data_IF_766925083256
#
_entry.id   IF_766925083256
#
_cell.length_a   1.000
_cell.length_b   1.000
_cell.length_c   1.000
_cell.angle_alpha   90.00
_cell.angle_beta   90.00
_cell.angle_gamma   90.00
#
_symmetry.space_group_name_H-M   'P 1'
#
loop_
_entity.id
_entity.type
_entity.pdbx_description
1 polymer ?
#
# COMPACT_ATOMS: atom_id res chain seq x y z
N UNK A 1 28.57 32.36 -63.51
CA UNK A 1 27.70 31.55 -62.40
C UNK A 1 27.65 30.69 -63.14
N UNK A 2 27.62 29.35 -63.29
CA UNK A 2 27.50 27.95 -64.21
C UNK A 2 25.76 27.43 -63.35
N UNK A 3 24.90 27.23 -64.71
CA UNK A 3 23.53 27.68 -64.27
C UNK A 3 23.26 25.94 -63.76
N UNK A 4 22.65 26.23 -62.62
CA UNK A 4 22.44 24.85 -61.74
C UNK A 4 21.04 23.90 -62.59
N UNK A 5 21.36 22.63 -62.88
CA UNK A 5 20.39 22.03 -63.84
C UNK A 5 20.01 21.31 -62.78
N UNK A 6 18.21 20.63 -63.04
CA UNK A 6 17.71 20.19 -62.12
C UNK A 6 18.26 18.46 -61.92
N UNK A 7 18.50 17.97 -61.42
CA UNK A 7 18.96 16.62 -61.22
C UNK A 7 17.79 15.47 -61.30
N UNK A 8 16.47 15.87 -61.49
CA UNK A 8 15.62 15.15 -61.91
C UNK A 8 15.17 15.12 -63.85
N UNK A 9 15.35 16.36 -63.91
CA UNK A 9 14.48 16.98 -65.28
C UNK A 9 15.94 17.39 -66.39
N UNK A 10 17.05 17.61 -65.92
CA UNK A 10 18.14 18.41 -66.37
C UNK A 10 18.09 19.70 -67.11
N UNK A 11 17.22 20.27 -67.00
CA UNK A 11 16.62 21.62 -67.26
C UNK A 11 17.46 22.71 -66.52
N UNK A 12 17.48 23.55 -66.76
CA UNK A 12 18.34 24.71 -66.66
C UNK A 12 17.45 25.74 -65.48
N UNK A 13 17.96 26.05 -64.55
CA UNK A 13 17.20 26.59 -63.49
C UNK A 13 16.95 28.18 -63.86
N UNK A 14 15.43 28.82 -63.34
CA UNK A 14 14.96 30.05 -63.50
C UNK A 14 15.65 30.92 -61.97
N UNK A 15 16.07 31.74 -61.81
CA UNK A 15 17.08 32.31 -60.51
C UNK A 15 15.20 32.69 -60.00
N UNK A 16 15.76 32.03 -58.61
CA UNK A 16 14.58 32.62 -57.70
C UNK A 16 13.41 31.34 -57.08
N UNK A 17 13.30 30.22 -57.75
CA UNK A 17 12.11 28.98 -57.51
C UNK A 17 12.42 28.18 -56.81
N UNK A 18 12.04 27.41 -55.64
CA UNK A 18 12.30 26.72 -54.29
C UNK A 18 11.67 24.97 -55.64
N UNK A 19 10.64 25.52 -56.28
CA UNK A 19 10.67 23.68 -56.72
C UNK A 19 10.65 24.27 -58.42
N UNK A 20 11.29 22.84 -59.12
CA UNK A 20 11.34 22.75 -60.53
C UNK A 20 10.18 22.60 -61.53
N UNK A 21 9.58 23.37 -62.15
CA UNK A 21 7.99 24.26 -62.78
C UNK A 21 7.73 22.46 -63.63
N UNK A 22 8.57 21.64 -63.86
CA UNK A 22 8.19 20.62 -64.99
C UNK A 22 7.93 19.56 -64.20
N UNK A 23 8.18 19.24 -62.79
CA UNK A 23 8.41 17.79 -62.29
C UNK A 23 7.78 18.21 -60.66
N UNK A 24 8.27 19.12 -60.12
CA UNK A 24 7.45 19.58 -58.96
C UNK A 24 8.18 19.21 -57.47
N UNK A 25 9.24 18.54 -58.20
CA UNK A 25 10.17 17.78 -57.51
C UNK A 25 10.85 18.97 -56.23
N UNK A 26 11.11 18.59 -55.14
CA UNK A 26 11.48 19.93 -54.14
C UNK A 26 12.95 19.58 -54.37
N UNK A 27 13.92 20.79 -54.77
CA UNK A 27 14.92 21.02 -55.06
C UNK A 27 16.09 20.81 -54.11
N UNK A 28 16.47 19.47 -53.84
CA UNK A 28 17.13 18.99 -52.62
C UNK A 28 19.14 20.23 -52.45
N UNK A 29 18.68 21.39 -52.22
CA UNK A 29 19.99 21.76 -52.34
C UNK A 29 21.28 20.82 -51.06
N UNK A 30 22.20 20.63 -51.85
CA UNK A 30 23.29 20.02 -51.62
C UNK A 30 23.77 20.74 -50.02
N UNK A 31 23.60 20.24 -49.13
CA UNK A 31 23.76 20.86 -47.29
C UNK A 31 25.25 21.21 -47.67
N UNK A 32 25.37 22.36 -47.14
CA UNK A 32 26.79 23.04 -47.57
C UNK A 32 27.73 21.82 -46.16
N UNK A 33 29.31 21.51 -46.81
CA UNK A 33 29.92 20.20 -45.81
C UNK A 33 29.86 21.04 -44.37
N UNK A 34 30.07 22.36 -44.10
CA UNK A 34 30.14 22.80 -42.84
C UNK A 34 29.02 22.90 -41.71
N UNK A 35 27.66 22.40 -42.05
CA UNK A 35 26.60 22.10 -41.23
C UNK A 35 26.61 20.32 -41.01
N UNK A 36 27.07 19.67 -41.66
CA UNK A 36 27.16 18.35 -41.72
C UNK A 36 28.49 18.18 -40.55
N UNK A 37 29.34 18.80 -40.78
CA UNK A 37 30.83 19.05 -40.28
C UNK A 37 30.34 19.25 -38.60
N UNK A 38 29.47 20.41 -38.37
CA UNK A 38 28.92 21.08 -37.67
C UNK A 38 27.89 20.43 -36.44
N UNK A 39 27.04 19.32 -36.98
CA UNK A 39 26.45 18.30 -36.53
C UNK A 39 27.04 17.24 -35.70
N UNK A 40 28.29 16.87 -36.55
CA UNK A 40 29.33 15.86 -35.87
C UNK A 40 30.41 16.23 -34.75
N UNK A 41 30.59 17.50 -35.03
CA UNK A 41 31.63 18.26 -33.69
C UNK A 41 30.24 17.82 -32.47
N UNK A 42 29.37 18.73 -32.55
CA UNK A 42 28.42 18.84 -31.68
C UNK A 42 28.02 17.53 -30.84
N UNK A 43 27.81 16.76 -31.87
CA UNK A 43 27.32 15.26 -31.61
C UNK A 43 28.69 14.93 -30.43
N UNK A 44 29.97 14.96 -30.99
CA UNK A 44 30.84 14.25 -30.20
C UNK A 44 31.57 15.32 -29.36
N UNK A 45 31.23 16.20 -28.85
CA UNK A 45 30.99 17.39 -28.36
C UNK A 45 30.37 17.06 -26.76
N UNK A 46 29.22 16.70 -27.01
CA UNK A 46 27.97 16.09 -26.82
C UNK A 46 28.16 14.72 -25.89
N UNK A 47 28.90 13.95 -26.40
CA UNK A 47 29.70 12.55 -26.00
C UNK A 47 30.43 12.65 -24.92
N UNK A 48 31.70 13.70 -25.24
CA UNK A 48 32.75 14.04 -24.35
C UNK A 48 32.10 14.90 -23.19
N UNK A 49 31.25 15.56 -23.44
CA UNK A 49 30.29 16.33 -22.00
C UNK A 49 30.13 15.12 -21.12
N UNK A 50 28.90 14.41 -21.88
CA UNK A 50 28.50 13.50 -20.88
C UNK A 50 29.38 12.24 -20.45
N UNK A 51 30.79 11.88 -21.23
CA UNK A 51 31.20 11.52 -20.54
C UNK A 51 32.37 11.67 -19.56
N UNK A 52 32.63 13.39 -19.88
CA UNK A 52 33.25 14.02 -18.21
C UNK A 52 32.77 14.37 -17.02
N UNK A 53 30.89 14.72 -17.46
CA UNK A 53 30.45 14.38 -16.29
C UNK A 53 30.16 13.46 -15.18
N UNK A 54 30.30 11.82 -16.63
CA UNK A 54 29.81 10.64 -16.03
C UNK A 54 31.61 10.48 -15.13
N UNK A 55 32.92 10.73 -15.35
CA UNK A 55 34.10 10.57 -15.13
C UNK A 55 34.45 11.69 -13.82
N UNK A 56 33.96 12.16 -13.47
CA UNK A 56 34.05 13.37 -12.50
C UNK A 56 32.78 13.20 -11.25
N UNK A 57 33.28 12.41 -10.54
CA UNK A 57 32.58 11.24 -9.68
C UNK A 57 31.71 12.05 -8.52
N UNK A 58 30.53 13.03 -9.09
CA UNK A 58 29.63 13.97 -8.65
C UNK A 58 28.32 13.69 -8.82
N UNK A 59 27.89 13.31 -10.10
CA UNK A 59 26.51 12.88 -10.33
C UNK A 59 25.69 11.51 -9.91
N UNK A 60 26.74 10.47 -9.86
CA UNK A 60 27.03 8.96 -10.18
C UNK A 60 25.32 8.37 -9.38
N UNK A 61 25.05 9.37 -8.34
CA UNK A 61 23.88 9.08 -7.54
C UNK A 61 22.75 9.72 -7.81
N UNK A 62 22.47 10.63 -7.85
CA UNK A 62 21.52 12.23 -8.04
C UNK A 62 20.56 12.01 -8.97
N UNK A 63 20.87 11.70 -10.74
CA UNK A 63 20.13 12.40 -11.61
C UNK A 63 19.35 10.96 -12.71
N UNK A 64 20.31 9.68 -12.47
CA UNK A 64 19.17 8.61 -13.13
C UNK A 64 19.11 7.41 -12.23
N UNK A 65 18.14 8.31 -10.80
CA UNK A 65 17.37 6.39 -10.32
C UNK A 65 16.83 6.12 -11.34
N UNK A 66 16.42 4.90 -12.08
CA UNK A 66 15.57 4.18 -12.76
C UNK A 66 14.66 3.60 -11.78
N UNK A 67 14.51 4.28 -10.46
CA UNK A 67 13.29 3.72 -9.65
C UNK A 67 12.01 5.32 -10.15
N UNK A 68 12.40 6.18 -10.99
CA UNK A 68 11.34 7.28 -11.16
C UNK A 68 10.63 6.46 -12.59
N UNK A 69 11.44 5.85 -13.25
CA UNK A 69 10.95 5.37 -14.11
C UNK A 69 10.03 4.40 -14.43
N UNK A 70 9.85 3.56 -13.49
CA UNK A 70 9.28 1.97 -12.82
C UNK A 70 8.93 2.30 -11.35
N UNK A 71 7.65 2.51 -10.62
CA UNK A 71 7.32 2.86 -9.48
C UNK A 71 7.40 1.00 -9.18
N UNK A 72 7.88 0.87 -8.25
CA UNK A 72 7.94 -0.34 -7.81
C UNK A 72 7.07 -0.74 -6.64
N UNK A 73 5.91 -1.98 -6.47
CA UNK A 73 5.17 -2.16 -5.81
C UNK A 73 5.75 -2.58 -4.46
N UNK A 74 5.35 -2.60 -3.40
CA UNK A 74 5.36 -3.38 -2.06
C UNK A 74 4.15 -4.50 -2.04
N UNK A 75 3.05 -4.04 -2.69
CA UNK A 75 1.65 -4.79 -2.78
C UNK A 75 1.62 -5.01 -3.91
N UNK A 76 0.71 -6.07 -4.32
CA UNK A 76 -0.38 -5.90 -4.90
C UNK A 76 -1.82 -6.61 -4.80
N UNK A 77 -2.97 -5.86 -4.40
CA UNK A 77 -4.27 -6.38 -4.54
C UNK A 77 -4.98 -6.97 -5.68
N UNK A 78 -5.27 -7.82 -6.47
CA UNK A 78 -6.22 -7.75 -7.08
C UNK A 78 -6.04 -7.52 -8.39
N UNK A 79 -4.44 -7.45 -8.87
CA UNK A 79 -3.97 -6.08 -9.57
C UNK A 79 -3.76 -5.12 -9.78
N UNK A 80 -4.12 -4.49 -8.12
CA UNK A 80 -4.06 -3.08 -7.74
C UNK A 80 -2.82 -2.79 -7.10
N UNK A 81 -1.60 -1.88 -7.47
CA UNK A 81 -0.33 -1.88 -6.69
C UNK A 81 -0.81 -0.67 -5.57
N UNK A 82 0.19 -1.27 -4.60
CA UNK A 82 0.21 -0.25 -3.51
C UNK A 82 1.95 -0.35 -4.06
N UNK A 83 2.15 1.24 -4.01
CA UNK A 83 3.82 1.74 -4.59
C UNK A 83 4.25 1.65 -3.11
N UNK A 84 6.00 1.31 -3.13
CA UNK A 84 6.45 1.40 -1.81
C UNK A 84 6.96 2.70 -1.57
N UNK A 85 7.04 3.59 -2.56
CA UNK A 85 7.13 5.26 -2.12
C UNK A 85 5.86 5.46 -1.43
N UNK A 86 4.30 5.23 -1.46
CA UNK A 86 3.89 5.46 -0.44
C UNK A 86 3.48 4.79 0.71
N UNK A 87 3.83 3.74 0.68
CA UNK A 87 4.11 3.01 2.07
C UNK A 87 5.02 3.50 2.92
N UNK A 88 6.48 3.76 2.38
CA UNK A 88 7.26 4.12 2.76
C UNK A 88 6.96 6.14 3.72
N UNK A 89 6.21 6.69 2.59
CA UNK A 89 5.70 7.67 3.11
C UNK A 89 5.05 7.37 4.73
N UNK A 90 4.62 6.73 4.35
CA UNK A 90 3.21 6.64 5.41
C UNK A 90 3.62 5.10 6.99
N UNK A 91 5.04 4.75 6.98
CA UNK A 91 5.95 4.38 7.72
C UNK A 91 6.62 5.66 8.32
N UNK A 92 6.88 6.42 7.88
CA UNK A 92 7.67 7.71 8.36
C UNK A 92 7.15 8.57 8.91
N UNK A 93 6.08 8.73 8.05
CA UNK A 93 4.78 9.59 8.89
C UNK A 93 4.34 9.46 10.50
N UNK A 94 4.08 7.81 10.66
CA UNK A 94 3.85 6.91 11.89
C UNK A 94 5.25 7.30 12.70
N UNK A 95 6.31 6.55 12.17
CA UNK A 95 7.36 6.48 12.57
C UNK A 95 7.47 8.42 13.56
N UNK A 96 7.38 9.48 12.67
CA UNK A 96 7.67 10.76 13.64
C UNK A 96 6.56 10.59 14.46
N UNK A 97 5.27 10.37 14.35
CA UNK A 97 4.40 10.74 15.28
C UNK A 97 4.65 9.57 16.61
N UNK A 98 5.79 8.70 16.82
CA UNK A 98 6.12 7.84 17.77
C UNK A 98 7.47 8.42 18.45
N UNK A 99 7.81 9.22 17.77
CA UNK A 99 9.00 9.98 18.14
C UNK A 99 8.51 10.98 19.15
N UNK A 100 8.13 11.67 18.37
CA UNK A 100 7.11 12.85 18.86
C UNK A 100 6.46 12.48 20.24
N UNK A 101 5.83 11.72 20.32
CA UNK A 101 5.34 10.96 21.92
C UNK A 101 6.06 10.27 22.96
N UNK A 102 7.14 9.44 22.16
CA UNK A 102 7.72 8.64 23.43
C UNK A 102 9.09 9.18 23.64
N UNK A 103 9.44 10.00 22.14
CA UNK A 103 11.21 10.23 22.02
C UNK A 103 11.97 9.49 20.81
N UNK A 104 13.12 9.92 20.67
CA UNK A 104 13.90 9.17 19.59
C UNK A 104 14.53 8.02 19.96
N UNK A 105 14.61 7.85 21.01
CA UNK A 105 14.70 5.78 21.94
C UNK A 105 14.07 5.06 21.48
N UNK A 106 12.77 5.63 21.36
CA UNK A 106 11.82 3.98 20.67
C UNK A 106 12.54 2.83 19.41
N UNK A 107 12.95 3.60 18.51
CA UNK A 107 13.53 2.75 17.92
C UNK A 107 14.92 2.55 17.40
N UNK A 108 15.95 2.75 18.72
CA UNK A 108 16.90 2.67 18.86
C UNK A 108 17.20 1.06 19.76
N UNK A 109 18.38 0.65 18.91
CA UNK A 109 19.17 -0.93 19.31
C UNK A 109 18.03 -2.16 18.61
N UNK A 110 18.12 -3.47 19.33
CA UNK A 110 17.65 -4.41 18.76
C UNK A 110 16.32 -4.13 18.89
N UNK A 111 15.47 -4.26 19.98
CA UNK A 111 14.20 -4.05 19.40
C UNK A 111 13.24 -2.81 19.43
N UNK A 112 14.44 -1.65 19.02
CA UNK A 112 13.21 -0.67 18.43
C UNK A 112 13.58 -1.06 16.82
N UNK A 113 14.42 -1.92 16.01
CA UNK A 113 14.82 -2.40 14.68
C UNK A 113 12.97 -3.62 14.33
N UNK A 114 13.01 -4.14 15.95
CA UNK A 114 11.89 -5.24 15.56
C UNK A 114 10.84 -4.41 15.85
N UNK A 115 10.60 -3.31 16.82
CA UNK A 115 9.17 -2.75 16.53
C UNK A 115 9.07 -1.71 15.38
N UNK A 116 10.19 -1.04 14.83
CA UNK A 116 9.76 -0.43 13.71
C UNK A 116 9.62 -1.64 12.24
N UNK A 117 10.05 -3.08 12.31
CA UNK A 117 9.68 -3.69 11.55
C UNK A 117 8.23 -3.90 11.57
N UNK A 118 7.59 -4.48 12.65
CA UNK A 118 6.32 -4.42 13.21
C UNK A 118 5.28 -3.56 12.56
N UNK A 119 5.71 -1.98 12.60
CA UNK A 119 5.05 -0.88 12.76
C UNK A 119 4.95 -0.87 11.10
N UNK A 120 6.07 -1.00 10.44
CA UNK A 120 6.23 -0.79 8.98
C UNK A 120 5.11 -2.08 8.70
N UNK A 121 5.42 -2.97 8.86
CA UNK A 121 4.28 -4.27 8.42
C UNK A 121 2.89 -3.83 8.61
N UNK A 122 2.36 -3.39 9.92
CA UNK A 122 0.92 -2.74 10.42
C UNK A 122 0.68 -2.06 9.18
N UNK A 123 1.22 -0.75 9.14
CA UNK A 123 0.79 0.05 7.76
C UNK A 123 0.80 -0.96 6.21
N UNK A 124 1.35 -1.71 5.96
CA UNK A 124 1.44 -2.46 4.76
C UNK A 124 -0.21 -2.82 4.68
N UNK A 125 -0.67 -3.69 5.90
CA UNK A 125 -2.05 -4.77 6.09
C UNK A 125 -2.56 -3.34 6.03
N UNK A 126 -2.65 -2.59 6.78
CA UNK A 126 -3.40 -1.26 6.37
C UNK A 126 -4.21 -0.59 5.36
N UNK A 127 -2.90 -0.43 4.81
CA UNK A 127 -3.40 -0.56 2.92
C UNK A 127 -3.52 -1.10 1.67
N UNK A 128 -3.49 -2.66 2.52
CA UNK A 128 -4.14 -4.26 2.29
C UNK A 128 -5.53 -3.87 2.15
N UNK A 129 -6.05 -3.40 3.31
CA UNK A 129 -7.28 -3.38 3.84
C UNK A 129 -8.35 -2.00 3.23
N UNK A 130 -7.09 -1.30 3.68
CA UNK A 130 -8.29 0.01 2.75
C UNK A 130 -8.25 0.11 1.31
N UNK A 131 -7.06 -0.97 0.40
CA UNK A 131 -7.54 -1.31 -1.02
C UNK A 131 -8.86 -2.28 -1.03
N UNK A 132 -8.75 -3.15 -0.46
CA UNK A 132 -10.06 -4.31 -0.50
C UNK A 132 -11.65 -3.53 -0.16
N UNK A 133 -11.57 -2.54 1.05
CA UNK A 133 -12.30 -1.21 0.86
C UNK A 133 -12.80 -0.62 0.11
N UNK A 134 -12.10 -0.28 -0.71
CA UNK A 134 -12.00 0.40 -1.66
C UNK A 134 -12.34 -0.13 -2.71
N UNK A 135 -12.03 -1.05 -3.43
CA UNK A 135 -12.43 -1.77 -4.29
C UNK A 135 -13.90 -2.64 -4.09
N UNK A 136 -14.24 -3.07 -2.99
CA UNK A 136 -15.44 -2.98 -2.36
C UNK A 136 -16.57 -2.05 -2.55
N UNK A 137 -16.17 -0.71 -2.08
CA UNK A 137 -17.24 0.39 -2.17
C UNK A 137 -17.40 0.41 -3.94
N UNK A 138 -16.30 0.22 -4.89
CA UNK A 138 -16.31 0.76 -6.39
C UNK A 138 -17.54 -0.61 -6.60
N UNK A 139 -17.24 -1.94 -6.51
CA UNK A 139 -18.40 -3.08 -6.86
C UNK A 139 -20.15 -2.60 -5.95
N UNK A 140 -20.12 -1.82 -4.94
CA UNK A 140 -21.15 -0.96 -4.63
C UNK A 140 -21.59 -0.03 -5.04
N UNK A 141 -20.84 0.42 -6.04
CA UNK A 141 -21.56 2.02 -6.46
C UNK A 141 -21.24 2.79 -5.48
N UNK A 142 -20.66 2.35 -4.09
CA UNK A 142 -20.39 3.78 -3.67
C UNK A 142 -19.43 4.59 -3.34
N UNK A 143 -19.68 5.82 -3.83
CA UNK A 143 -18.52 7.02 -3.75
C UNK A 143 -19.58 7.72 -2.53
N UNK A 144 -17.90 8.20 -2.10
CA UNK A 144 -17.86 9.59 -1.11
C UNK A 144 -17.95 11.08 -1.92
N UNK A 145 -18.81 11.76 -2.00
CA UNK A 145 -18.38 13.21 -2.44
C UNK A 145 -17.71 14.10 -1.88
N UNK A 146 -17.39 15.01 -2.12
CA UNK A 146 -16.32 16.23 -1.51
C UNK A 146 -17.14 16.68 -0.75
N UNK A 147 -18.48 17.03 -1.01
CA UNK A 147 -19.58 18.07 0.37
C UNK A 147 -19.30 17.25 1.45
N UNK A 148 -19.92 15.39 1.74
CA UNK A 148 -19.85 14.60 2.65
C UNK A 148 -17.98 14.87 3.63
N UNK A 149 -17.22 14.87 2.54
CA UNK A 149 -15.83 14.76 3.24
C UNK A 149 -15.47 16.43 3.73
N UNK A 150 -16.31 17.01 3.22
CA UNK A 150 -15.79 17.97 4.07
C UNK A 150 -16.62 19.14 5.42
N UNK A 151 -17.99 18.26 5.33
CA UNK A 151 -18.95 18.26 6.15
C UNK A 151 -18.54 17.45 7.35
N UNK A 152 -17.83 15.48 7.16
CA UNK A 152 -17.75 15.06 8.19
C UNK A 152 -15.85 15.87 9.23
N UNK A 153 -15.15 16.60 7.92
CA UNK A 153 -14.00 17.26 9.01
C UNK A 153 -14.38 18.60 9.42
N UNK A 154 -15.24 19.49 9.33
CA UNK A 154 -16.17 20.33 10.07
C UNK A 154 -16.82 19.75 11.46
N UNK A 155 -17.34 18.35 11.35
CA UNK A 155 -17.92 18.13 12.57
C UNK A 155 -16.76 17.30 13.16
N UNK A 156 -15.92 16.58 12.85
CA UNK A 156 -14.54 15.80 13.84
C UNK A 156 -14.01 17.50 14.43
N UNK A 157 -13.78 18.96 13.37
CA UNK A 157 -13.43 19.84 14.04
C UNK A 157 -14.01 20.37 15.13
N UNK A 158 -15.14 20.20 15.14
CA UNK A 158 -16.43 20.61 15.96
C UNK A 158 -16.34 20.14 17.70
N UNK A 159 -16.31 18.85 17.30
CA UNK A 159 -16.00 17.54 18.24
C UNK A 159 -14.58 17.61 19.24
N UNK A 160 -13.35 18.01 18.22
CA UNK A 160 -12.02 18.27 19.14
C UNK A 160 -11.86 19.05 19.48
N UNK A 161 -12.91 20.41 19.89
CA UNK A 161 -12.88 21.73 20.44
C UNK A 161 -11.97 22.74 19.93
N UNK A 162 -11.81 22.59 18.60
CA UNK A 162 -10.42 23.83 17.91
C UNK A 162 -11.45 24.30 17.37
N UNK A 163 -10.81 25.43 16.24
CA UNK A 163 -10.92 26.63 15.55
C UNK A 163 -10.26 25.41 14.01
N UNK A 164 -10.78 26.28 13.25
CA UNK A 164 -9.78 26.07 11.59
C UNK A 164 -8.29 26.17 12.04
N UNK A 165 -8.12 27.40 12.67
CA UNK A 165 -6.64 27.71 12.50
C UNK A 165 -6.04 26.72 13.39
N UNK A 166 -6.70 26.76 14.69
CA UNK A 166 -5.86 25.95 15.45
C UNK A 166 -5.59 24.07 15.17
N UNK A 167 -6.05 23.44 13.86
CA UNK A 167 -5.67 22.57 13.38
C UNK A 167 -4.91 22.76 12.31
N UNK A 168 -5.44 23.94 11.71
CA UNK A 168 -3.97 24.36 10.84
C UNK A 168 -2.79 24.44 11.63
N UNK A 169 -2.91 25.10 12.05
CA UNK A 169 -1.68 25.47 13.24
C UNK A 169 -0.98 23.80 13.77
N UNK A 170 -1.91 22.98 14.08
CA UNK A 170 -1.25 21.86 14.27
C UNK A 170 -0.91 20.84 12.66
N UNK A 171 -1.40 20.76 12.30
CA UNK A 171 -1.23 20.51 10.63
C UNK A 171 -0.25 21.22 9.99
N UNK A 172 -0.02 22.35 10.31
CA UNK A 172 1.31 22.29 9.74
C UNK A 172 2.39 22.58 10.83
N UNK A 173 2.43 22.29 12.33
CA UNK A 173 3.22 22.07 12.81
C UNK A 173 4.11 20.80 12.76
N UNK A 174 2.84 19.79 12.32
CA UNK A 174 2.96 18.03 12.49
C UNK A 174 3.35 17.77 10.97
N UNK A 175 3.33 18.58 10.22
CA UNK A 175 3.85 18.61 8.36
C UNK A 175 2.79 18.23 7.65
N UNK A 176 1.63 17.71 8.70
CA UNK A 176 0.44 16.71 7.98
C UNK A 176 -0.13 18.11 6.48
N UNK A 177 -0.14 17.82 5.56
CA UNK A 177 -1.33 18.70 4.41
C UNK A 177 -2.82 18.49 4.53
N UNK A 178 -3.20 19.61 4.19
CA UNK A 178 -5.22 19.62 4.13
C UNK A 178 -5.38 18.36 3.27
N UNK A 179 -5.05 17.92 2.08
CA UNK A 179 -5.56 16.95 1.55
C UNK A 179 -4.85 15.58 2.38
N UNK A 180 -4.10 15.81 3.22
CA UNK A 180 -3.86 14.05 3.76
C UNK A 180 -4.79 14.05 5.09
N UNK A 181 -5.23 14.78 5.46
CA UNK A 181 -6.39 14.89 6.43
C UNK A 181 -7.93 14.64 5.77
N UNK A 182 -7.81 15.09 4.69
CA UNK A 182 -9.25 15.08 3.45
C UNK A 182 -9.22 13.39 2.96
N UNK A 183 -8.06 13.19 2.76
CA UNK A 183 -7.61 11.95 2.28
C UNK A 183 -8.11 10.69 3.39
N UNK A 184 -7.62 10.56 4.91
CA UNK A 184 -8.32 9.74 6.14
C UNK A 184 -9.66 10.55 6.35
N UNK A 185 -10.33 11.36 6.02
CA UNK A 185 -12.17 12.09 6.02
C UNK A 185 -12.32 11.09 4.97
N UNK A 186 -12.21 10.89 3.99
CA UNK A 186 -12.68 10.08 2.70
C UNK A 186 -12.80 8.18 3.40
N UNK A 187 -11.24 8.07 3.54
CA UNK A 187 -11.31 6.49 4.28
C UNK A 187 -12.30 6.37 5.38
N UNK A 188 -12.11 7.02 6.21
CA UNK A 188 -13.27 6.46 7.33
C UNK A 188 -15.15 7.02 6.95
N UNK A 189 -15.22 7.66 5.99
CA UNK A 189 -16.72 7.95 5.33
C UNK A 189 -16.57 6.38 4.46
N UNK A 190 -15.95 5.81 3.68
CA UNK A 190 -15.57 4.83 2.89
C UNK A 190 -16.13 3.64 3.92
N UNK A 191 -15.19 3.33 4.92
CA UNK A 191 -15.48 2.37 6.05
C UNK A 191 -16.56 2.61 6.22
N UNK A 192 -17.23 3.43 7.18
CA UNK A 192 -18.29 3.77 7.43
C UNK A 192 -19.62 3.29 6.58
N UNK A 193 -19.79 3.27 5.13
CA UNK A 193 -20.76 3.28 4.64
C UNK A 193 -20.60 2.28 3.83
N UNK A 194 -19.37 1.46 4.06
CA UNK A 194 -19.47 -0.38 3.53
C UNK A 194 -19.56 -1.23 4.91
N UNK A 195 -19.35 -0.37 6.53
CA UNK A 195 -19.69 -1.37 7.44
C UNK A 195 -21.38 -1.38 7.53
N UNK A 196 -21.76 -0.12 7.39
CA UNK A 196 -23.64 -0.17 6.66
C UNK A 196 -24.08 -1.28 5.87
N UNK A 197 -23.24 -1.09 5.15
CA UNK A 197 -24.09 -2.05 3.76
C UNK A 197 -23.74 -3.39 4.38
N UNK A 198 -22.67 -3.69 4.81
CA UNK A 198 -22.24 -5.54 4.80
C UNK A 198 -22.91 -5.64 5.85
N UNK A 199 -23.27 -4.83 7.25
CA UNK A 199 -23.48 -5.50 8.66
C UNK A 199 -25.07 -5.50 7.58
N UNK A 200 -26.07 -6.86 8.28
CA UNK A 200 -27.57 -7.37 7.74
C UNK A 200 -28.19 -6.24 9.26
N UNK A 201 -29.30 -5.77 8.93
CA UNK A 201 -30.60 -5.30 8.98
C UNK A 201 -31.35 -6.46 9.77
N UNK A 202 -30.98 -6.28 10.86
CA UNK A 202 -32.25 -7.28 11.66
C UNK A 202 -31.73 -8.66 12.23
N UNK A 203 -30.70 -8.98 12.55
CA UNK A 203 -29.79 -10.22 13.17
C UNK A 203 -29.39 -9.64 13.92
N UNK A 204 -29.80 -10.31 15.82
CA UNK A 204 -28.69 -10.19 17.36
C UNK A 204 -28.05 -11.37 16.30
N UNK A 205 -27.16 -11.55 15.57
CA UNK A 205 -26.25 -12.23 15.20
C UNK A 205 -24.65 -11.77 14.36
N UNK A 206 -24.31 -10.73 15.03
CA UNK A 206 -23.15 -9.97 14.40
C UNK A 206 -22.10 -10.52 12.88
N UNK A 207 -23.03 -10.95 12.19
CA UNK A 207 -21.79 -10.46 11.14
C UNK A 207 -21.32 -9.39 10.77
N UNK A 208 -20.33 -8.87 11.39
CA UNK A 208 -19.21 -7.86 12.07
C UNK A 208 -18.82 -7.54 10.22
N UNK A 209 -18.31 -6.47 10.04
CA UNK A 209 -17.90 -5.97 8.68
C UNK A 209 -16.25 -6.75 8.96
N UNK A 210 -15.47 -7.37 10.31
CA UNK A 210 -14.68 -7.75 10.39
C UNK A 210 -14.37 -9.17 9.29
N UNK A 211 -15.66 -10.07 9.85
CA UNK A 211 -15.90 -11.29 9.34
C UNK A 211 -16.09 -11.07 7.68
N UNK A 212 -16.30 -9.91 6.74
CA UNK A 212 -16.26 -10.02 5.46
C UNK A 212 -14.82 -9.83 5.25
N UNK A 213 -14.79 -8.73 5.73
CA UNK A 213 -12.51 -8.34 5.24
C UNK A 213 -12.12 -9.48 6.00
N UNK A 214 -12.71 -10.38 6.58
CA UNK A 214 -11.41 -11.59 6.71
C UNK A 214 -11.77 -12.13 5.62
N UNK A 215 -12.68 -12.96 5.47
CA UNK A 215 -13.35 -13.73 3.76
C UNK A 215 -12.83 -12.32 2.37
N UNK A 216 -13.08 -11.47 2.33
CA UNK A 216 -12.66 -10.60 1.33
C UNK A 216 -11.06 -11.21 1.28
N UNK A 217 -10.08 -11.10 2.36
CA UNK A 217 -9.19 -10.74 2.37
C UNK A 217 -8.35 -12.56 1.83
N UNK A 218 -9.39 -13.48 2.40
CA UNK A 218 -9.30 -15.12 1.76
C UNK A 218 -9.05 -14.96 -0.12
N UNK A 219 -10.13 -14.37 -0.21
CA UNK A 219 -10.56 -14.41 -2.11
C UNK A 219 -9.47 -13.34 -2.74
N UNK A 220 -8.94 -12.50 -1.86
CA UNK A 220 -8.24 -11.62 -2.73
C UNK A 220 -6.62 -12.08 -3.42
N UNK A 221 -6.40 -11.88 -4.35
CA UNK A 221 -5.03 -11.90 -4.91
C UNK A 221 -4.13 -10.91 -3.96
N UNK A 222 -3.61 -10.99 -3.18
CA UNK A 222 -2.16 -10.41 -2.44
C UNK A 222 -0.92 -10.53 -3.02
N UNK A 223 0.05 -10.30 -3.40
CA UNK A 223 1.42 -10.26 -3.69
C UNK A 223 2.25 -9.13 -3.33
N UNK A 224 2.88 -10.10 -2.37
CA UNK A 224 3.77 -8.82 -2.07
C UNK A 224 5.39 -9.12 -2.32
N UNK A 225 5.98 -8.01 -2.87
CA UNK A 225 7.44 -8.00 -3.68
C UNK A 225 8.48 -7.50 -2.95
N UNK A 226 8.34 -6.48 -2.28
CA UNK A 226 9.25 -5.72 -1.24
C UNK A 226 9.46 -5.62 0.01
N UNK A 227 10.01 -6.11 1.04
CA UNK A 227 9.99 -5.96 2.05
C UNK A 227 11.70 -5.93 3.05
N UNK A 228 12.78 -5.80 1.61
CA UNK A 228 14.35 -5.98 2.13
C UNK A 228 14.89 -4.47 2.99
N UNK A 229 13.93 -3.65 3.07
CA UNK A 229 14.05 -2.15 4.08
C UNK A 229 14.53 -2.53 5.15
N UNK A 230 13.68 -3.49 5.81
CA UNK A 230 13.85 -4.35 7.01
C UNK A 230 14.03 -5.15 7.25
N UNK A 231 15.33 -5.93 7.35
CA UNK A 231 15.39 -7.63 7.19
C UNK A 231 15.41 -8.52 8.21
N UNK A 232 14.46 -7.89 9.18
CA UNK A 232 13.93 -8.45 10.60
C UNK A 232 12.33 -8.51 10.27
N UNK A 233 11.58 -8.14 9.47
CA UNK A 233 10.37 -8.40 9.63
C UNK A 233 9.57 -9.66 9.73
N UNK A 234 10.52 -10.65 9.51
CA UNK A 234 9.65 -12.16 9.31
C UNK A 234 10.47 -12.89 9.99
N UNK A 235 12.13 -12.08 10.97
CA UNK A 235 12.72 -13.00 11.99
C UNK A 235 12.21 -13.15 13.78
N UNK A 236 10.92 -12.14 13.47
CA UNK A 236 10.69 -12.41 14.75
C UNK A 236 9.31 -13.36 15.00
N UNK A 237 10.17 -14.17 15.85
CA UNK A 237 8.26 -15.57 16.30
C UNK A 237 7.77 -14.13 16.85
N UNK A 238 6.82 -14.30 15.95
CA UNK A 238 5.37 -13.63 16.50
C UNK A 238 4.57 -13.09 15.61
N UNK A 239 2.94 -14.25 16.38
CA UNK A 239 2.23 -14.64 15.71
C UNK A 239 1.26 -14.82 14.60
N UNK A 240 2.39 -14.46 13.21
CA UNK A 240 2.07 -14.86 12.08
C UNK A 240 2.86 -15.64 11.17
N UNK A 241 3.76 -16.62 11.23
CA UNK A 241 5.03 -17.56 11.62
C UNK A 241 4.48 -19.05 10.45
N UNK A 242 4.39 -18.76 9.45
CA UNK A 242 4.68 -20.26 8.70
C UNK A 242 5.86 -20.94 8.93
N UNK A 243 6.34 -21.99 8.57
CA UNK A 243 7.50 -22.31 9.24
C UNK A 243 8.74 -22.20 7.97
N UNK A 244 9.68 -21.54 8.30
CA UNK A 244 10.69 -21.22 7.41
C UNK A 244 10.89 -22.88 7.24
N UNK A 245 11.11 -22.57 5.23
CA UNK A 245 11.89 -23.47 4.59
C UNK A 245 12.36 -23.32 3.39
N UNK A 246 14.32 -23.99 3.64
CA UNK A 246 15.53 -23.29 3.68
C UNK A 246 15.02 -23.28 1.49
N UNK A 247 15.56 -21.76 1.04
CA UNK A 247 16.10 -21.90 -0.73
C UNK A 247 15.58 -22.65 -1.62
N UNK A 248 15.02 -21.99 -2.24
CA UNK A 248 14.36 -22.23 -3.72
C UNK A 248 13.07 -21.86 -3.82
N UNK A 249 13.27 -20.87 -5.29
CA UNK A 249 12.44 -19.72 -5.85
C UNK A 249 10.78 -20.98 -5.84
N UNK A 250 9.99 -20.47 -5.35
CA UNK A 250 8.33 -21.60 -5.67
C UNK A 250 7.63 -20.28 -5.51
N UNK A 251 6.61 -20.06 -6.14
CA UNK A 251 5.09 -19.09 -5.83
C UNK A 251 4.65 -20.05 -4.46
N UNK A 252 4.38 -19.17 -3.87
CA UNK A 252 3.77 -20.12 -2.78
C UNK A 252 2.34 -19.24 -2.21
N UNK A 253 1.17 -20.45 -3.32
CA UNK A 253 -0.08 -19.73 -3.28
C UNK A 253 -0.74 -20.54 -1.60
N UNK A 254 -0.33 -20.06 -0.72
CA UNK A 254 -0.93 -20.38 0.73
C UNK A 254 -2.19 -19.73 0.91
N UNK A 255 -3.19 -21.04 1.60
CA UNK A 255 -4.48 -20.40 1.57
C UNK A 255 -4.30 -20.31 3.29
N UNK A 256 -4.74 -18.55 3.06
CA UNK A 256 -5.32 -18.06 5.00
C UNK A 256 -6.64 -18.49 4.84
N UNK A 257 -6.68 -19.15 5.75
CA UNK A 257 -7.90 -19.42 6.62
C UNK A 257 -9.28 -19.76 6.25
N UNK A 258 -9.16 -21.08 5.95
CA UNK A 258 -10.67 -22.14 6.48
C UNK A 258 -10.63 -22.38 7.56
N UNK A 259 -11.67 -22.07 8.57
CA UNK A 259 -11.98 -22.69 10.17
C UNK A 259 -11.72 -24.15 9.50
N UNK A 260 -10.72 -24.87 10.03
CA UNK A 260 -10.38 -26.01 10.08
C UNK A 260 -11.43 -26.89 10.86
N UNK A 261 -12.61 -27.47 10.87
CA UNK A 261 -14.01 -27.91 11.29
C UNK A 261 -13.14 -28.97 12.72
N UNK A 262 -12.09 -29.84 12.60
CA UNK A 262 -11.58 -30.20 13.53
C UNK A 262 -11.03 -28.98 14.57
N UNK A 263 -10.11 -28.31 13.94
CA UNK A 263 -9.68 -27.35 14.98
C UNK A 263 -10.51 -26.32 16.18
N UNK A 264 -11.44 -26.08 15.05
CA UNK A 264 -12.57 -25.14 15.82
C UNK A 264 -13.23 -26.31 17.38
N UNK A 265 -13.14 -27.66 16.59
CA UNK A 265 -13.44 -28.64 17.50
C UNK A 265 -12.88 -28.63 18.67
N UNK A 266 -11.39 -28.59 18.42
CA UNK A 266 -10.20 -29.05 19.73
C UNK A 266 -10.97 -27.61 20.15
N UNK A 267 -10.82 -26.10 19.57
CA UNK A 267 -10.50 -25.02 20.80
C UNK A 267 -11.99 -25.13 21.27
N UNK A 268 -12.99 -25.10 21.10
CA UNK A 268 -14.22 -25.74 21.72
C UNK A 268 -14.25 -26.47 23.08
N UNK A 269 -13.61 -27.68 22.43
CA UNK A 269 -13.49 -28.70 24.18
C UNK A 269 -12.38 -28.64 24.96
N UNK A 270 -11.12 -27.60 24.27
CA UNK A 270 -9.62 -27.14 25.18
C UNK A 270 -10.69 -25.88 26.15
N UNK A 271 -11.21 -25.21 25.57
CA UNK A 271 -11.39 -23.83 26.75
C UNK A 271 -13.07 -24.50 27.48
N UNK A 272 -13.92 -25.31 26.92
CA UNK A 272 -14.99 -26.08 28.02
C UNK A 272 -13.76 -26.77 29.25
N UNK A 273 -13.24 -27.50 29.02
CA UNK A 273 -12.10 -27.91 29.90
C UNK A 273 -11.94 -27.08 31.08
N UNK A 274 -11.16 -26.10 30.15
CA UNK A 274 -10.73 -24.97 30.70
C UNK A 274 -11.31 -24.53 32.23
N UNK A 275 -12.87 -24.14 31.32
CA UNK A 275 -13.87 -23.87 32.69
C UNK A 275 -14.26 -24.36 33.39
N UNK A 276 -14.94 -25.46 33.07
CA UNK A 276 -15.07 -26.56 34.02
C UNK A 276 -13.97 -27.46 34.87
N UNK A 277 -12.78 -27.09 34.52
CA UNK A 277 -11.70 -27.20 35.87
C UNK A 277 -11.92 -26.24 36.55
N UNK A 278 -12.02 -25.11 36.77
CA UNK A 278 -12.78 -23.68 37.42
C UNK A 278 -13.77 -23.85 38.20
N UNK A 279 -14.63 -24.28 37.57
CA UNK A 279 -16.10 -24.08 38.01
C UNK A 279 -16.92 -25.84 38.02
N UNK A 280 -16.49 -26.70 38.47
CA UNK A 280 -17.01 -27.85 39.11
C UNK A 280 -18.07 -27.57 39.54
N UNK A 281 -18.94 -28.42 38.15
CA UNK A 281 -20.44 -28.15 38.63
C UNK A 281 -21.70 -27.22 37.17
N UNK A 282 -20.51 -26.46 36.68
CA UNK A 282 -21.23 -26.17 35.66
C UNK A 282 -22.00 -26.64 34.60
N UNK A 283 -23.05 -26.34 34.14
CA UNK A 283 -24.19 -26.89 32.89
C UNK A 283 -24.74 -25.88 32.56
N UNK A 284 -25.21 -26.69 31.15
CA UNK A 284 -25.59 -25.50 30.15
C UNK A 284 -24.78 -24.67 29.55
N UNK A 285 -23.56 -25.20 29.08
CA UNK A 285 -22.38 -24.46 28.89
C UNK A 285 -22.59 -24.61 27.52
N UNK A 286 -22.52 -23.50 26.08
CA UNK A 286 -22.33 -23.22 24.75
C UNK A 286 -20.87 -22.80 24.92
N UNK A 287 -19.86 -22.84 23.68
CA UNK A 287 -18.70 -22.81 23.58
C UNK A 287 -18.50 -21.70 21.94
N UNK A 288 -18.60 -20.73 21.67
CA UNK A 288 -18.84 -20.07 20.03
C UNK A 288 -17.50 -19.36 19.43
N UNK A 289 -16.61 -19.72 18.88
CA UNK A 289 -15.39 -19.63 18.35
C UNK A 289 -15.38 -18.37 17.15
N UNK A 290 -14.68 -17.76 17.39
CA UNK A 290 -14.57 -16.48 16.54
C UNK A 290 -12.59 -16.22 16.69
N UNK A 291 -12.67 -16.39 14.61
CA UNK A 291 -11.64 -16.46 14.22
C UNK A 291 -11.17 -14.71 13.93
N UNK A 292 -10.13 -14.09 14.17
CA UNK A 292 -9.65 -13.27 14.20
C UNK A 292 -8.53 -13.25 13.26
N UNK A 293 -8.26 -14.18 12.68
CA UNK A 293 -7.43 -14.68 11.93
C UNK A 293 -5.74 -15.23 12.57
N UNK A 294 -5.13 -14.22 13.45
CA UNK A 294 -4.15 -14.50 14.16
C UNK A 294 -4.32 -14.72 15.51
N UNK A 295 -5.55 -15.48 16.06
CA UNK A 295 -6.07 -15.77 17.39
C UNK A 295 -7.32 -16.23 17.64
N UNK A 296 -7.60 -17.51 18.09
CA UNK A 296 -8.85 -17.68 17.94
C UNK A 296 -9.45 -17.28 19.78
N UNK A 297 -10.75 -16.82 19.62
CA UNK A 297 -11.24 -16.71 20.81
C UNK A 297 -12.38 -17.37 21.01
N UNK A 298 -12.51 -17.67 22.43
CA UNK A 298 -13.76 -18.72 22.74
C UNK A 298 -14.54 -18.37 23.77
N UNK A 299 -15.28 -17.62 23.66
CA UNK A 299 -16.51 -16.89 24.59
C UNK A 299 -17.57 -18.60 25.20
N UNK A 300 -17.23 -18.88 26.57
CA UNK A 300 -18.06 -19.68 27.20
C UNK A 300 -19.26 -18.69 27.15
N UNK A 301 -20.77 -19.08 27.13
CA UNK A 301 -22.02 -18.85 27.42
C UNK A 301 -22.59 -19.67 28.57
N UNK A 302 -23.17 -19.72 29.07
CA UNK A 302 -24.30 -20.06 29.99
C UNK A 302 -25.71 -19.74 29.69
N UNK A 303 -27.00 -20.41 29.47
CA UNK A 303 -28.28 -19.52 29.39
C UNK A 303 -28.19 -18.57 28.38
N UNK A 304 -27.18 -18.82 27.12
CA UNK A 304 -27.00 -17.51 26.24
C UNK A 304 -26.41 -16.28 26.41
N UNK A 305 -25.85 -16.41 28.52
CA UNK A 305 -24.79 -14.99 28.43
C UNK A 305 -23.46 -15.36 28.57
N UNK A 306 -22.58 -14.90 27.82
CA UNK A 306 -21.10 -14.93 27.82
C UNK A 306 -20.74 -14.87 29.55
N UNK A 307 -20.13 -15.83 29.87
CA UNK A 307 -19.64 -16.28 30.99
C UNK A 307 -17.90 -15.79 31.34
N UNK A 308 -16.95 -16.01 30.44
CA UNK A 308 -15.90 -16.21 29.88
C UNK A 308 -15.65 -15.90 28.80
N UNK A 309 -14.50 -15.56 28.50
CA UNK A 309 -13.48 -15.64 26.82
C UNK A 309 -12.53 -15.75 27.00
N UNK A 310 -11.86 -16.76 26.23
CA UNK A 310 -10.62 -17.63 26.31
C UNK A 310 -9.75 -17.10 24.85
N UNK A 311 -8.44 -17.28 25.06
CA UNK A 311 -7.27 -16.91 23.37
C UNK A 311 -7.04 -18.47 22.97
N UNK A 312 -7.81 -18.87 22.11
CA UNK A 312 -7.11 -20.14 21.52
C UNK A 312 -5.58 -19.57 20.98
N UNK A 313 -4.86 -20.30 20.79
CA UNK A 313 -3.23 -20.06 20.04
C UNK A 313 -2.22 -21.30 20.36
N UNK A 314 -1.60 -21.78 19.09
CA UNK A 314 -0.91 -23.06 19.27
C UNK A 314 -1.33 -24.15 19.89
N UNK A 315 -2.62 -24.42 19.69
CA UNK A 315 -2.82 -25.87 20.85
C UNK A 315 -3.26 -25.33 22.12
N UNK A 316 -3.24 -24.01 22.60
CA UNK A 316 -3.00 -24.14 23.84
C UNK A 316 -4.18 -22.91 24.63
N UNK A 317 -4.52 -22.95 25.79
CA UNK A 317 -5.94 -22.01 26.17
C UNK A 317 -5.16 -20.74 26.82
N UNK A 318 -5.06 -19.70 26.74
CA UNK A 318 -4.76 -18.48 27.42
C UNK A 318 -6.30 -17.63 27.99
N UNK A 319 -6.09 -17.09 29.21
CA UNK A 319 -7.09 -16.42 29.38
C UNK A 319 -6.85 -14.81 29.22
N UNK A 320 -7.84 -14.40 28.83
CA UNK A 320 -8.33 -13.17 28.46
C UNK A 320 -8.54 -12.25 30.00
N UNK A 321 -7.73 -11.56 29.96
CA UNK A 321 -8.01 -10.47 31.65
C UNK A 321 -9.05 -9.52 31.35
#
# INVERSE_FOLDING_TARGET
MNPQRCLHCGKEKLEGELYCPQCLSLISSPRPPKILIFSIIFSLSLLVLTGLLLWHKGLGDRIFSLEVLWPKPVAMVNGEKILRSNWQRRVEDVKEFWRHEYGQEIFSGEKGQIFLAQLAREILEDMITEKLIAQEARRLGISINEEEVQKEMEEILRQASGSWDKLEMKLKSDRLLKESFQNYVRHLLMWKAISSAKSPSGLAGGENINSWLVQARQKAQVEIYDLNTYPNLFQLGGCCSLPSSKSGGQKQNSPSGLLNPKLEKEAKEAALRAYKKENPGAENLTAQVINYGCHWQIDIQKDGKMVKSYIYQNGKILENF
#
